data_IF_554611418521
#
_entry.id   IF_554611418521
#
_cell.length_a   1.000
_cell.length_b   1.000
_cell.length_c   1.000
_cell.angle_alpha   90.00
_cell.angle_beta   90.00
_cell.angle_gamma   90.00
#
_symmetry.space_group_name_H-M   'P 1'
#
loop_
_entity.id
_entity.type
_entity.pdbx_description
1 polymer ?
#
# COMPACT_ATOMS: atom_id res chain seq x y z
N UNK A 1 -3.15 6.24 3.86
CA UNK A 1 -4.05 5.41 2.86
C UNK A 1 -4.72 6.52 1.53
N UNK A 2 -5.25 7.67 1.81
CA UNK A 2 -6.43 8.22 0.80
C UNK A 2 -5.28 8.76 -0.54
N UNK A 3 -4.36 8.94 -0.09
CA UNK A 3 -3.60 9.70 -1.48
C UNK A 3 -3.21 8.16 -2.04
N UNK A 4 -2.68 7.15 -1.57
CA UNK A 4 -2.32 5.93 -2.37
C UNK A 4 -3.42 5.89 -3.13
N UNK A 5 -4.99 5.18 -2.20
CA UNK A 5 -6.08 4.34 -2.94
C UNK A 5 -6.30 5.57 -4.21
N UNK A 6 -5.98 7.48 -4.09
CA UNK A 6 -6.31 8.01 -5.22
C UNK A 6 -5.63 8.16 -6.23
N UNK A 7 -4.39 6.76 -5.93
CA UNK A 7 -3.12 6.63 -7.00
C UNK A 7 -2.28 8.15 -7.45
N UNK A 8 -2.39 9.16 -6.36
CA UNK A 8 -2.23 10.27 -6.09
C UNK A 8 -0.56 10.06 -5.83
N UNK A 9 0.36 9.57 -6.68
CA UNK A 9 1.99 9.30 -6.38
C UNK A 9 2.62 10.22 -5.97
N UNK A 10 2.84 11.56 -6.53
CA UNK A 10 3.14 12.80 -5.89
C UNK A 10 2.97 13.36 -4.53
N UNK A 11 1.37 12.84 -3.98
CA UNK A 11 1.35 13.54 -2.72
C UNK A 11 1.77 12.12 -1.94
N UNK A 12 1.77 11.09 -2.08
CA UNK A 12 2.32 10.03 -1.51
C UNK A 12 3.79 10.33 -0.97
N UNK A 13 4.56 10.81 -2.11
CA UNK A 13 6.27 11.02 -2.02
C UNK A 13 6.53 12.01 -1.13
N UNK A 14 5.45 13.30 -1.24
CA UNK A 14 5.27 13.96 -0.63
C UNK A 14 5.69 14.07 0.98
N UNK A 15 3.89 13.45 1.17
CA UNK A 15 4.23 13.06 2.78
C UNK A 15 5.34 11.97 3.28
N UNK A 16 5.48 11.41 2.54
CA UNK A 16 7.31 10.26 3.17
C UNK A 16 8.22 10.96 2.94
N UNK A 17 8.64 12.02 2.08
CA UNK A 17 9.49 12.79 2.81
C UNK A 17 9.63 13.91 3.63
N UNK A 18 8.12 14.06 3.97
CA UNK A 18 8.01 14.86 5.30
C UNK A 18 7.83 13.84 6.41
N UNK A 19 8.24 12.67 6.76
CA UNK A 19 8.09 12.12 7.83
C UNK A 19 6.77 11.50 7.86
N UNK A 20 6.02 11.41 7.28
CA UNK A 20 4.89 10.38 7.52
C UNK A 20 4.98 9.31 7.71
N UNK A 21 4.21 8.38 8.34
CA UNK A 21 4.77 7.21 9.09
C UNK A 21 4.40 5.80 8.06
N UNK A 22 4.94 5.46 7.28
CA UNK A 22 4.57 4.36 5.93
C UNK A 22 3.66 3.47 6.80
N UNK A 23 3.76 2.89 7.67
CA UNK A 23 3.38 1.69 8.70
C UNK A 23 1.67 2.30 9.53
N UNK A 24 1.56 3.87 9.29
CA UNK A 24 0.66 4.30 9.33
C UNK A 24 -0.86 3.79 9.63
N UNK A 25 -1.34 2.82 10.76
CA UNK A 25 -2.73 1.99 10.59
C UNK A 25 -4.17 2.79 10.61
N UNK A 26 -4.98 3.04 10.40
CA UNK A 26 -6.12 3.12 10.44
C UNK A 26 -7.25 3.20 9.18
N UNK A 27 -8.87 3.46 9.65
CA UNK A 27 -9.51 3.62 8.91
C UNK A 27 -10.00 1.83 7.35
N UNK A 28 -10.51 2.17 6.27
CA UNK A 28 -11.08 0.90 5.84
C UNK A 28 -9.85 -0.03 5.49
N UNK A 29 -8.88 0.65 4.91
CA UNK A 29 -7.66 -0.38 3.82
C UNK A 29 -6.32 -0.83 5.34
N UNK A 30 -6.48 -0.37 6.33
CA UNK A 30 -5.27 -0.47 7.19
C UNK A 30 -3.96 1.22 7.11
N UNK A 31 -3.36 0.34 6.63
CA UNK A 31 -2.14 0.90 5.76
C UNK A 31 -2.53 1.30 4.06
N UNK A 32 -1.55 2.54 3.91
CA UNK A 32 -1.38 3.14 2.94
C UNK A 32 -0.89 2.06 1.76
N UNK A 33 -0.09 0.76 1.57
CA UNK A 33 0.22 -0.17 1.52
C UNK A 33 -1.07 -1.12 0.85
N UNK A 34 -1.88 -1.35 1.90
CA UNK A 34 -3.31 -2.42 1.52
C UNK A 34 -3.74 -1.52 0.59
N UNK A 35 -4.07 0.33 0.72
CA UNK A 35 -4.73 0.56 -0.19
C UNK A 35 -4.52 1.26 -1.82
N UNK A 36 -2.67 0.72 -1.73
CA UNK A 36 -2.14 1.07 -2.94
C UNK A 36 -2.69 -0.83 -3.72
N UNK A 37 -2.26 -1.38 -3.05
CA UNK A 37 -2.40 -3.43 -3.44
C UNK A 37 -3.67 -3.47 -4.19
N UNK A 38 -4.60 -2.99 -3.32
CA UNK A 38 -6.50 -2.81 -3.49
C UNK A 38 -6.50 -3.04 -4.90
N UNK A 39 -5.49 -1.26 -4.91
CA UNK A 39 -6.41 -0.38 -6.21
C UNK A 39 -5.08 -0.62 -7.36
N UNK A 40 -4.30 -1.95 -7.38
CA UNK A 40 -3.21 -2.56 -8.51
C UNK A 40 -2.23 -1.25 -8.75
N UNK A 41 -2.38 -0.06 -7.96
CA UNK A 41 -1.14 1.14 -8.32
C UNK A 41 0.09 0.71 -7.87
N UNK A 42 0.89 -0.11 -8.92
CA UNK A 42 2.00 -0.24 -9.12
C UNK A 42 3.08 0.33 -8.20
N UNK A 43 3.50 1.92 -8.91
CA UNK A 43 4.14 3.07 -9.12
C UNK A 43 4.24 3.28 -7.00
N UNK A 44 3.12 3.33 -6.50
CA UNK A 44 2.64 3.37 -5.24
C UNK A 44 3.01 2.32 -4.42
N UNK A 45 2.47 1.41 -4.85
CA UNK A 45 3.24 -0.07 -3.80
C UNK A 45 4.81 0.12 -4.01
N UNK A 46 5.44 0.46 -4.93
CA UNK A 46 7.21 0.15 -4.81
C UNK A 46 7.70 1.46 -4.40
N UNK A 47 6.83 2.40 -3.94
CA UNK A 47 7.40 3.57 -3.20
C UNK A 47 7.33 3.46 -1.94
N UNK A 48 6.33 2.33 -1.51
CA UNK A 48 5.70 2.55 -0.16
C UNK A 48 6.60 1.64 0.39
N UNK A 49 6.88 0.59 -0.14
CA UNK A 49 8.15 -0.20 0.29
C UNK A 49 9.45 0.22 -0.05
N UNK A 50 9.83 1.12 -0.67
CA UNK A 50 10.94 1.22 -0.76
C UNK A 50 11.57 2.49 0.61
N UNK A 51 10.22 2.63 0.59
CA UNK A 51 10.36 3.75 2.59
C UNK A 51 10.20 2.76 3.68
N UNK A 52 9.99 1.54 3.35
CA UNK A 52 10.11 0.68 4.28
C UNK A 52 8.90 0.29 4.98
N UNK A 53 7.49 -0.13 4.31
CA UNK A 53 6.40 -0.23 4.42
C UNK A 53 6.40 -1.59 4.94
N UNK A 54 5.97 -2.25 6.32
CA UNK A 54 5.74 -3.63 6.87
C UNK A 54 4.10 -4.31 5.76
N UNK A 55 5.39 -5.17 4.67
CA UNK A 55 4.49 -5.82 3.73
C UNK A 55 3.72 -6.92 4.91
N UNK A 56 3.58 -7.11 5.91
CA UNK A 56 2.86 -8.24 6.50
C UNK A 56 1.84 -7.07 7.84
N UNK A 57 1.96 -6.10 7.84
CA UNK A 57 1.42 -5.51 8.63
C UNK A 57 -0.55 -5.69 8.33
N UNK A 58 -1.17 -6.50 9.32
CA UNK A 58 -2.36 -6.45 8.73
C UNK A 58 -3.10 -5.55 9.90
N UNK A 59 -4.87 -5.49 9.37
CA UNK A 59 -5.39 -4.01 9.28
C UNK A 59 -6.33 -3.92 8.56
N UNK A 60 -7.15 -2.89 8.85
CA UNK A 60 -8.37 -2.88 7.61
C UNK A 60 -9.30 -4.15 7.34
N UNK A 61 -9.97 -3.56 6.72
CA UNK A 61 -10.98 -4.87 6.34
C UNK A 61 -10.46 -5.98 5.29
N UNK A 62 -9.70 -5.94 5.01
CA UNK A 62 -8.84 -7.07 3.79
C UNK A 62 -7.93 -7.66 3.95
N UNK A 63 -7.44 -7.52 5.27
CA UNK A 63 -5.96 -8.24 5.90
C UNK A 63 -4.72 -7.84 5.45
N UNK A 64 -3.85 -8.62 5.06
CA UNK A 64 -2.53 -7.61 4.52
C UNK A 64 -2.37 -7.27 2.85
N UNK A 65 -1.28 -6.54 2.79
CA UNK A 65 -1.24 -5.76 1.45
C UNK A 65 -1.61 -7.21 -0.04
N UNK A 66 -0.85 -8.30 0.62
CA UNK A 66 -1.28 -9.35 -0.20
C UNK A 66 -2.19 -9.88 -0.60
N UNK A 67 -3.10 -9.92 0.43
CA UNK A 67 -4.82 -10.55 0.40
C UNK A 67 -5.46 -9.34 -0.35
N UNK A 68 -5.35 -8.04 0.20
CA UNK A 68 -5.92 -6.95 -0.46
C UNK A 68 -5.73 -7.12 -2.16
N UNK A 69 -4.65 -7.04 -2.46
CA UNK A 69 -4.31 -7.39 -4.16
C UNK A 69 -5.18 -8.98 -4.78
N UNK A 70 -4.79 -9.98 -3.90
CA UNK A 70 -5.36 -11.33 -4.04
C UNK A 70 -6.67 -11.27 -4.17
N UNK A 71 -7.52 -10.68 -3.51
CA UNK A 71 -8.76 -9.87 -3.22
C UNK A 71 -9.71 -9.09 -4.96
N UNK A 72 -8.87 -8.38 -4.94
CA UNK A 72 -9.30 -7.84 -6.46
C UNK A 72 -8.54 -8.51 -7.48
N UNK A 73 -7.67 -9.34 -7.67
CA UNK A 73 -7.35 -9.97 -9.08
C UNK A 73 -6.06 -9.21 -9.57
N UNK A 74 -5.23 -8.65 -8.63
CA UNK A 74 -4.11 -7.53 -8.81
C UNK A 74 -3.10 -8.46 -9.24
N UNK A 75 -3.02 -8.85 -10.09
CA UNK A 75 -2.06 -10.08 -10.03
C UNK A 75 0.15 -9.41 -10.36
N UNK A 76 -0.01 -8.34 -10.90
CA UNK A 76 1.30 -7.98 -11.06
C UNK A 76 1.47 -7.60 -9.59
N UNK A 77 0.56 -6.57 -8.58
CA UNK A 77 0.68 -6.44 -7.32
C UNK A 77 1.06 -7.59 -6.47
N UNK A 78 0.06 -8.62 -6.66
CA UNK A 78 1.00 -9.72 -5.90
C UNK A 78 2.50 -10.60 -6.19
N UNK A 79 2.88 -10.48 -7.60
CA UNK A 79 3.91 -11.03 -8.02
C UNK A 79 4.63 -10.04 -7.40
N UNK A 80 5.04 -8.91 -6.84
CA UNK A 80 6.24 -7.42 -6.30
C UNK A 80 5.55 -7.70 -5.23
N UNK A 81 4.49 -8.29 -4.54
CA UNK A 81 4.59 -8.55 -3.23
C UNK A 81 5.13 -9.63 -2.42
N UNK A 82 5.02 -10.60 -3.13
CA UNK A 82 5.11 -12.12 -2.91
C UNK A 82 7.27 -11.79 -2.98
N UNK A 83 7.69 -11.22 -4.38
CA UNK A 83 8.89 -11.19 -4.27
C UNK A 83 9.84 -10.10 -2.84
N UNK A 84 8.86 -10.02 -2.01
CA UNK A 84 9.21 -8.78 -1.28
C UNK A 84 9.69 -9.67 0.06
#
# INVERSE_FOLDING_TARGET
QAAARGGSTGVVRLLLDKGADANAQGGQYGTALQAAAWRGIKEIVQLLLDKGADVNAEGGEYGTALQAAALKGETEIVRLLVDN
#
